data_IF_241626622984
#
_entry.id   IF_241626622984
#
_cell.length_a   1.000
_cell.length_b   1.000
_cell.length_c   1.000
_cell.angle_alpha   90.00
_cell.angle_beta   90.00
_cell.angle_gamma   90.00
#
_symmetry.space_group_name_H-M   'P 1'
#
loop_
_entity.id
_entity.type
_entity.pdbx_description
1 polymer ?
#
# COMPACT_ATOMS: atom_id res chain seq x y z
N UNK A 1 16.73 7.39 21.96
CA UNK A 1 15.73 6.35 22.14
C UNK A 1 15.18 5.60 21.50
N UNK A 2 15.89 4.19 20.98
CA UNK A 2 15.20 3.83 19.93
C UNK A 2 13.97 2.69 20.49
N UNK A 3 12.84 3.31 20.12
CA UNK A 3 11.72 2.19 20.46
C UNK A 3 12.08 1.03 20.20
N UNK A 4 12.45 0.17 20.72
CA UNK A 4 12.34 -1.43 19.95
C UNK A 4 11.10 -2.28 20.70
N UNK A 5 10.09 -1.75 20.56
CA UNK A 5 8.74 -2.50 20.58
C UNK A 5 9.10 -3.67 20.02
N UNK A 6 8.66 -5.10 20.56
CA UNK A 6 8.90 -6.00 19.37
C UNK A 6 7.82 -5.93 18.56
N UNK A 7 8.06 -5.66 17.21
CA UNK A 7 7.39 -6.17 16.02
C UNK A 7 6.00 -7.37 15.87
N UNK A 8 4.67 -7.38 16.17
CA UNK A 8 3.66 -8.44 16.23
C UNK A 8 3.90 -9.28 15.14
N UNK A 9 3.80 -10.64 15.34
CA UNK A 9 3.88 -11.21 14.22
C UNK A 9 3.12 -10.87 13.08
N UNK A 10 3.20 -10.81 12.17
CA UNK A 10 2.18 -10.51 10.90
C UNK A 10 1.51 -11.74 10.63
N UNK A 11 0.37 -12.05 10.36
CA UNK A 11 -0.55 -13.43 10.43
C UNK A 11 -1.37 -12.56 9.50
N UNK A 12 -2.09 -11.84 9.77
CA UNK A 12 -2.87 -11.24 8.35
C UNK A 12 -2.69 -9.50 7.46
N UNK A 13 -2.87 -9.38 6.45
CA UNK A 13 -3.05 -8.28 5.90
C UNK A 13 -3.66 -6.94 6.93
N UNK A 14 -4.43 -7.23 7.77
CA UNK A 14 -4.79 -6.40 8.51
C UNK A 14 -3.74 -6.07 9.78
N UNK A 15 -2.41 -6.75 10.31
CA UNK A 15 -1.60 -6.64 11.06
C UNK A 15 -0.98 -5.17 10.59
N UNK A 16 -0.85 -5.27 9.30
CA UNK A 16 0.27 -4.64 8.60
C UNK A 16 -0.28 -2.75 8.69
N UNK A 17 0.56 -2.13 9.29
CA UNK A 17 0.01 -0.88 9.78
C UNK A 17 -0.41 -0.09 8.56
N UNK A 18 0.57 -0.12 7.47
CA UNK A 18 0.25 0.52 5.89
C UNK A 18 -1.14 -0.18 5.37
N UNK A 19 -1.80 -1.11 5.75
CA UNK A 19 -3.15 -1.02 5.28
C UNK A 19 -4.13 -0.99 6.48
N UNK A 20 -3.78 -0.56 7.50
CA UNK A 20 -4.73 0.11 8.71
C UNK A 20 -5.03 1.54 7.94
N UNK A 21 -3.99 2.21 7.90
CA UNK A 21 -3.86 3.95 7.75
C UNK A 21 -4.05 4.20 6.28
N UNK A 22 -3.79 3.52 5.11
CA UNK A 22 -4.77 3.62 4.10
C UNK A 22 -6.48 3.23 3.75
N UNK A 23 -6.82 2.44 4.87
CA UNK A 23 -7.97 1.97 4.78
C UNK A 23 -8.78 3.14 5.48
N UNK A 24 -8.12 3.11 7.32
CA UNK A 24 -8.65 4.65 7.43
C UNK A 24 -8.71 6.00 6.73
N UNK A 25 -7.60 6.55 5.83
CA UNK A 25 -7.71 7.07 5.21
C UNK A 25 -8.80 7.72 3.78
N UNK A 26 -9.17 6.15 3.45
CA UNK A 26 -10.08 5.55 2.19
C UNK A 26 -11.67 6.42 2.92
N UNK A 27 -11.69 5.95 3.99
CA UNK A 27 -12.93 5.61 4.68
C UNK A 27 -13.08 7.88 4.87
N UNK A 28 -12.37 8.25 5.42
CA UNK A 28 -12.11 9.97 5.23
C UNK A 28 -11.98 10.67 3.86
N UNK A 29 -11.81 10.06 2.78
CA UNK A 29 -11.67 10.48 1.93
C UNK A 29 -13.17 10.43 1.23
N UNK A 30 -13.79 9.45 1.54
CA UNK A 30 -14.87 8.56 0.90
C UNK A 30 -16.17 9.71 1.88
N UNK A 31 -16.05 9.90 2.76
CA UNK A 31 -17.26 10.29 3.69
C UNK A 31 -17.01 11.90 4.07
N UNK A 32 -15.84 12.59 3.81
CA UNK A 32 -15.39 14.47 4.16
C UNK A 32 -15.09 14.55 2.61
N UNK A 33 -14.41 14.01 1.66
CA UNK A 33 -13.67 15.11 0.75
C UNK A 33 -14.92 15.09 -0.63
N UNK A 34 -15.50 13.61 -0.65
CA UNK A 34 -16.23 13.35 -2.14
C UNK A 34 -16.97 14.03 -2.04
N UNK A 35 -17.94 14.00 -1.13
CA UNK A 35 -19.44 14.34 -0.78
C UNK A 35 -19.48 16.71 -1.15
N UNK A 36 -18.02 16.53 -1.27
CA UNK A 36 -17.88 18.42 -1.41
C UNK A 36 -17.50 19.07 -2.80
N UNK A 37 -16.83 17.80 -3.20
CA UNK A 37 -16.80 18.54 -5.13
C UNK A 37 -17.63 18.68 -5.46
N UNK A 38 -17.75 19.45 -6.01
CA UNK A 38 -18.61 19.98 -7.15
C UNK A 38 -19.28 19.06 -8.96
N UNK A 39 -20.62 18.96 -8.91
CA UNK A 39 -20.99 18.00 -9.49
C UNK A 39 -20.90 17.72 -11.01
N UNK A 40 -19.85 18.98 -11.35
CA UNK A 40 -19.34 18.86 -12.61
C UNK A 40 -18.21 17.66 -12.53
N UNK A 41 -17.03 17.70 -11.15
CA UNK A 41 -16.20 16.92 -11.29
C UNK A 41 -16.48 15.12 -10.88
N UNK A 42 -17.80 14.76 -10.69
CA UNK A 42 -18.42 13.65 -10.77
C UNK A 42 -17.51 12.29 -11.49
N UNK A 43 -17.54 12.67 -13.08
CA UNK A 43 -16.48 11.82 -13.79
C UNK A 43 -15.13 11.96 -13.94
N UNK A 44 -14.60 12.59 -13.32
CA UNK A 44 -13.30 13.19 -13.06
C UNK A 44 -12.42 13.13 -12.09
N UNK A 45 -12.37 14.31 -11.11
CA UNK A 45 -11.56 14.23 -9.84
C UNK A 45 -12.50 13.45 -8.42
N UNK A 46 -13.73 13.17 -9.05
CA UNK A 46 -14.16 12.43 -8.08
C UNK A 46 -14.30 10.65 -8.04
N UNK A 47 -14.41 10.54 -9.60
CA UNK A 47 -13.86 9.33 -9.52
C UNK A 47 -12.57 8.54 -9.45
N UNK A 48 -11.74 9.91 -9.98
CA UNK A 48 -10.16 9.32 -9.33
C UNK A 48 -10.15 9.00 -8.52
N UNK A 49 -9.92 9.96 -7.47
CA UNK A 49 -9.83 9.98 -6.05
C UNK A 49 -10.34 8.69 -4.87
N UNK A 50 -11.57 8.80 -5.58
CA UNK A 50 -13.30 7.73 -5.08
C UNK A 50 -12.48 6.49 -5.16
N UNK A 51 -11.60 6.16 -6.92
CA UNK A 51 -10.67 4.52 -6.94
C UNK A 51 -10.02 4.32 -6.50
N UNK A 52 -8.98 5.58 -6.03
CA UNK A 52 -7.44 5.23 -6.34
C UNK A 52 -7.18 5.17 -4.52
N UNK A 53 -8.30 6.20 -3.93
CA UNK A 53 -7.73 6.50 -2.13
C UNK A 53 -8.43 5.01 -1.68
N UNK A 54 -9.23 4.14 -2.73
CA UNK A 54 -9.64 2.74 -1.64
C UNK A 54 -8.81 1.43 -2.58
N UNK A 55 -7.88 1.52 -3.38
CA UNK A 55 -6.91 0.95 -3.87
C UNK A 55 -6.31 0.34 -3.24
N UNK A 56 -5.59 0.78 -2.53
CA UNK A 56 -4.30 0.43 -2.02
C UNK A 56 -4.59 -0.47 -0.90
N UNK A 57 -5.56 -0.52 0.27
CA UNK A 57 -6.11 -1.39 1.35
C UNK A 57 -6.71 -2.87 0.29
N UNK A 58 -7.44 -2.61 -0.79
CA UNK A 58 -7.42 -3.68 -1.55
C UNK A 58 -6.12 -4.46 -2.30
N UNK A 59 -5.13 -4.30 -3.09
CA UNK A 59 -4.13 -4.54 -3.56
C UNK A 59 -3.62 -5.41 -2.19
N UNK A 60 -3.07 -4.38 -1.22
CA UNK A 60 -2.47 -5.50 0.35
C UNK A 60 -3.11 -6.53 0.08
N UNK A 61 -4.83 -6.18 0.43
CA UNK A 61 -4.98 -8.00 1.10
C UNK A 61 -4.98 -9.01 -0.38
N UNK A 62 -4.89 -8.34 -1.46
CA UNK A 62 -4.96 -9.50 -2.81
C UNK A 62 -3.52 -9.87 -2.54
N UNK A 63 -2.47 -8.99 -2.58
CA UNK A 63 -1.24 -9.19 -2.81
C UNK A 63 -1.28 -10.40 -1.88
N UNK A 64 -1.18 -10.19 -0.13
CA UNK A 64 -0.85 -10.83 0.99
C UNK A 64 -1.77 -12.41 0.51
N UNK A 65 -2.50 -12.34 -0.36
CA UNK A 65 -3.27 -13.85 -0.32
C UNK A 65 -2.44 -14.25 -1.79
N UNK A 66 -2.12 -14.25 -2.52
CA UNK A 66 -1.22 -14.63 -3.45
C UNK A 66 0.57 -14.23 -2.74
N UNK A 67 0.91 -13.89 -1.59
CA UNK A 67 2.50 -13.81 -0.86
C UNK A 67 3.21 -15.20 -0.89
N UNK A 68 2.93 -16.62 -1.25
CA UNK A 68 3.24 -17.76 -1.80
C UNK A 68 4.02 -17.60 -2.66
N UNK A 69 3.35 -16.53 -4.03
CA UNK A 69 3.76 -17.04 -5.31
C UNK A 69 5.05 -15.60 -5.58
N UNK A 70 6.04 -16.30 -6.08
CA UNK A 70 7.04 -15.15 -6.51
C UNK A 70 6.85 -13.56 -6.49
N UNK A 71 6.28 -13.78 -7.76
CA UNK A 71 6.31 -12.17 -8.06
C UNK A 71 4.87 -11.55 -7.86
N UNK A 72 3.62 -12.60 -7.26
CA UNK A 72 2.18 -11.94 -7.15
C UNK A 72 2.16 -11.61 -5.95
N UNK A 73 3.41 -11.23 -5.09
CA UNK A 73 2.49 -9.92 -3.93
C UNK A 73 3.97 -9.20 -4.44
N UNK A 74 4.85 -8.84 -4.77
CA UNK A 74 5.48 -7.86 -5.58
C UNK A 74 4.60 -6.92 -6.53
N UNK A 75 4.10 -7.32 -6.66
CA UNK A 75 3.14 -6.72 -7.90
C UNK A 75 2.10 -5.72 -7.75
N UNK A 76 1.44 -6.25 -6.46
CA UNK A 76 0.61 -5.52 -5.79
C UNK A 76 0.82 -4.48 -5.20
N UNK A 77 2.25 -4.58 -4.19
CA UNK A 77 2.62 -3.28 -3.66
C UNK A 77 3.08 -2.07 -4.38
N UNK A 78 3.84 -2.80 -5.50
CA UNK A 78 3.96 -1.59 -6.71
C UNK A 78 2.54 -1.06 -7.40
N UNK A 79 1.29 -1.41 -7.61
CA UNK A 79 0.17 -0.94 -8.21
C UNK A 79 0.03 -0.28 -6.74
N UNK A 80 -0.18 -1.06 -5.45
CA UNK A 80 -0.40 -0.21 -4.22
C UNK A 80 0.42 1.36 -4.16
N UNK A 81 1.65 1.09 -4.45
CA UNK A 81 2.08 2.53 -4.04
C UNK A 81 1.96 3.67 -5.34
N UNK A 82 1.70 3.20 -6.21
CA UNK A 82 1.03 3.95 -7.62
C UNK A 82 -0.06 4.15 -7.20
N UNK A 83 -0.81 4.07 -6.88
CA UNK A 83 -2.61 4.17 -6.28
C UNK A 83 -2.34 5.62 -4.88
N UNK A 84 -1.29 5.02 -4.08
CA UNK A 84 -1.08 5.84 -2.95
C UNK A 84 -0.79 7.29 -4.00
N UNK A 85 0.22 7.55 -5.17
CA UNK A 85 0.80 8.45 -5.73
C UNK A 85 -0.22 9.27 -6.37
N UNK A 86 -1.11 8.37 -6.97
CA UNK A 86 -2.81 9.20 -7.55
C UNK A 86 -3.22 9.88 -6.57
N UNK A 87 -3.75 9.35 -5.63
CA UNK A 87 -4.17 9.81 -4.43
C UNK A 87 -4.08 10.91 -3.86
N UNK A 88 -2.48 11.03 -3.58
CA UNK A 88 -1.83 12.44 -3.58
C UNK A 88 -1.85 13.73 -4.20
N UNK A 89 -1.95 12.89 -5.82
CA UNK A 89 -1.96 14.25 -6.51
C UNK A 89 -3.57 14.64 -6.51
N UNK A 90 -4.63 13.58 -6.40
CA UNK A 90 -5.90 14.54 -6.37
C UNK A 90 -6.05 15.08 -5.09
N UNK A 91 -5.79 14.59 -4.14
CA UNK A 91 -5.90 15.50 -3.00
C UNK A 91 -5.19 16.87 -3.03
N UNK A 92 -3.78 16.98 -3.68
CA UNK A 92 -3.33 18.41 -3.66
C UNK A 92 -4.26 18.92 -5.02
N UNK A 93 -5.14 18.55 -6.17
CA UNK A 93 -6.19 19.45 -6.58
C UNK A 93 -7.38 19.42 -5.81
N UNK A 94 -8.11 19.09 -5.01
CA UNK A 94 -8.99 19.07 -4.36
C UNK A 94 -8.37 19.99 -3.31
N UNK A 95 -7.39 20.31 -3.01
CA UNK A 95 -6.59 21.67 -2.25
C UNK A 95 -7.19 22.67 -2.68
N UNK A 96 -5.95 22.56 -3.78
CA UNK A 96 -5.37 23.54 -4.27
C UNK A 96 -6.25 24.31 -5.50
N UNK A 97 -7.33 23.64 -6.01
CA UNK A 97 -8.24 24.49 -6.99
C UNK A 97 -9.29 24.55 -6.16
N UNK A 98 -9.87 23.51 -5.03
CA UNK A 98 -11.21 23.72 -4.67
C UNK A 98 -11.30 24.01 -3.16
N UNK A 99 -10.33 24.44 -2.70
CA UNK A 99 -9.93 25.02 -1.14
C UNK A 99 -10.95 24.14 0.00
N UNK A 100 -11.13 22.38 -0.05
CA UNK A 100 -12.20 21.97 0.55
C UNK A 100 -10.79 21.33 1.31
N UNK A 101 -11.45 20.83 2.94
CA UNK A 101 -11.02 20.14 3.91
C UNK A 101 -9.68 20.68 3.97
N UNK A 102 -8.60 21.67 3.81
CA UNK A 102 -7.34 22.10 3.54
C UNK A 102 -6.47 21.46 4.78
N UNK A 103 -7.01 21.29 5.85
CA UNK A 103 -6.67 20.96 7.09
C UNK A 103 -6.18 19.09 6.91
N UNK A 104 -7.64 18.90 6.70
CA UNK A 104 -7.70 16.69 6.02
C UNK A 104 -7.27 16.80 5.46
N UNK A 105 -6.49 17.37 4.25
CA UNK A 105 -5.98 17.35 3.11
C UNK A 105 -4.40 16.71 3.06
N UNK A 106 -4.04 18.06 3.95
CA UNK A 106 -2.61 17.85 4.36
C UNK A 106 -2.44 16.74 5.17
N UNK A 107 -3.15 16.38 6.25
CA UNK A 107 -3.23 15.20 6.85
C UNK A 107 -3.19 13.96 6.00
N UNK A 108 -3.97 13.77 5.32
CA UNK A 108 -4.41 12.79 4.41
C UNK A 108 -2.90 12.21 3.20
N UNK A 109 -2.58 13.83 2.76
CA UNK A 109 -1.25 14.11 2.14
C UNK A 109 -0.21 13.24 2.67
N UNK A 110 -0.13 13.07 3.65
CA UNK A 110 1.23 12.80 5.02
C UNK A 110 0.63 11.47 5.50
N UNK A 111 -0.14 10.99 5.24
CA UNK A 111 -0.48 9.45 5.39
C UNK A 111 -0.25 8.74 4.21
N UNK A 112 -0.94 9.19 3.06
CA UNK A 112 -0.84 8.39 1.82
C UNK A 112 0.93 8.30 1.10
N UNK A 113 1.71 9.42 1.36
CA UNK A 113 3.24 9.83 1.63
C UNK A 113 4.18 8.49 2.54
N UNK A 114 3.73 8.39 3.47
CA UNK A 114 4.26 7.63 4.36
C UNK A 114 3.69 6.03 4.00
N UNK A 115 2.57 6.07 3.09
CA UNK A 115 2.22 4.93 3.03
C UNK A 115 2.98 4.32 2.09
N UNK A 116 3.10 5.12 0.84
CA UNK A 116 3.95 4.71 -0.45
C UNK A 116 5.72 4.62 0.25
N UNK A 117 6.15 5.37 1.17
CA UNK A 117 7.43 4.25 1.72
C UNK A 117 7.12 3.31 2.48
N UNK A 118 5.78 2.85 2.95
CA UNK A 118 6.24 1.84 3.86
C UNK A 118 5.83 0.80 2.87
N UNK A 119 4.97 0.77 1.42
CA UNK A 119 5.01 -0.07 0.61
C UNK A 119 6.14 -0.85 -0.29
N UNK A 120 6.93 0.68 -0.45
CA UNK A 120 8.22 0.37 -0.97
C UNK A 120 9.41 -0.29 0.07
N UNK A 121 8.94 -0.20 1.17
CA UNK A 121 10.01 -1.04 2.07
C UNK A 121 9.65 -2.55 2.57
N UNK A 122 8.10 -2.47 2.44
CA UNK A 122 7.62 -3.47 2.72
C UNK A 122 8.19 -4.76 1.41
N UNK A 123 8.00 -3.88 0.46
CA UNK A 123 8.17 -4.91 -1.12
C UNK A 123 9.99 -5.35 -1.27
N UNK A 124 10.62 -4.58 -0.51
CA UNK A 124 12.04 -4.33 -0.81
C UNK A 124 12.30 -5.50 0.47
N UNK A 125 11.80 -5.59 1.88
CA UNK A 125 12.00 -6.86 2.51
C UNK A 125 11.23 -7.84 2.19
N UNK A 126 10.33 -8.08 1.26
CA UNK A 126 9.60 -9.19 0.79
C UNK A 126 10.31 -9.90 -0.35
N UNK A 127 11.04 -9.22 -0.99
CA UNK A 127 12.10 -9.39 -2.33
C UNK A 127 13.28 -10.20 -1.44
N UNK A 128 13.86 -9.57 -0.43
CA UNK A 128 14.88 -10.05 0.39
C UNK A 128 15.08 -11.12 1.12
N UNK A 129 13.40 -11.38 1.74
CA UNK A 129 13.19 -12.36 2.47
C UNK A 129 12.78 -14.12 1.68
N UNK A 130 12.07 -13.65 0.08
CA UNK A 130 11.99 -14.88 -0.62
C UNK A 130 13.76 -15.06 -1.31
N UNK A 131 14.91 -14.11 -1.07
CA UNK A 131 16.47 -14.40 -2.01
C UNK A 131 16.88 -15.37 -0.70
N UNK A 132 16.64 -14.94 0.68
CA UNK A 132 17.16 -16.09 1.35
C UNK A 132 16.65 -17.09 1.83
N UNK A 133 15.47 -17.72 1.41
CA UNK A 133 14.70 -18.93 1.43
C UNK A 133 15.23 -19.62 0.18
N UNK A 134 15.83 -19.03 -0.48
CA UNK A 134 16.12 -19.94 -1.76
C UNK A 134 17.80 -20.32 -1.45
N UNK A 135 18.45 -19.32 -0.94
CA UNK A 135 19.60 -19.55 -0.56
C UNK A 135 20.19 -20.84 0.43
N UNK A 136 18.73 -20.97 1.04
CA UNK A 136 19.20 -22.20 2.12
C UNK A 136 18.68 -23.55 1.76
N UNK A 137 17.98 -23.69 0.51
CA UNK A 137 17.94 -24.83 -0.12
C UNK A 137 18.58 -25.81 -0.54
N UNK A 138 18.80 -27.38 -0.12
CA UNK A 138 20.30 -27.81 0.07
C UNK A 138 20.16 -27.90 -1.20
N UNK A 139 21.31 -27.63 -1.95
CA UNK A 139 22.19 -28.95 -3.17
C UNK A 139 21.46 -30.48 -2.62
N UNK A 140 20.44 -30.72 -2.86
CA UNK A 140 20.84 -32.15 -2.95
C UNK A 140 21.67 -33.02 -3.92
N UNK A 141 22.76 -33.26 -3.38
CA UNK A 141 23.79 -33.94 -4.30
C UNK A 141 23.18 -35.29 -4.37
N UNK A 142 22.69 -36.10 -5.27
CA UNK A 142 22.30 -37.19 -5.82
C UNK A 142 23.12 -37.78 -6.86
N UNK A 143 24.75 -37.35 -6.82
CA UNK A 143 25.53 -37.43 -7.89
C UNK A 143 27.04 -38.01 -6.92
N UNK A 144 26.91 -38.70 -6.42
CA UNK A 144 28.26 -39.76 -6.74
C UNK A 144 27.54 -41.59 -5.54
N UNK A 145 28.37 -42.35 -5.42
CA UNK A 145 29.30 -43.14 -6.35
C UNK A 145 29.00 -44.48 -6.40
N UNK A 146 29.29 -44.96 -7.74
CA UNK A 146 29.58 -46.01 -8.09
C UNK A 146 28.94 -47.69 -7.52
N UNK A 147 28.81 -48.65 -8.29
CA UNK A 147 29.44 -49.50 -9.09
C UNK A 147 28.75 -50.13 -9.67
#
# INVERSE_FOLDING_TARGET
MENQNPKKPIRSFRDLEVYQNTYKASILIATRILPKLPGNEKYDLTDQIGRSSKAPPRLIAEGFAKKHQKFGFQKYLDDAMAECNETIVSLEHVKDIYRIEVPLCNELLDIYDKSARQLFNLAAAWDNFKNRRRQTTPYNDTGRDNV
#
